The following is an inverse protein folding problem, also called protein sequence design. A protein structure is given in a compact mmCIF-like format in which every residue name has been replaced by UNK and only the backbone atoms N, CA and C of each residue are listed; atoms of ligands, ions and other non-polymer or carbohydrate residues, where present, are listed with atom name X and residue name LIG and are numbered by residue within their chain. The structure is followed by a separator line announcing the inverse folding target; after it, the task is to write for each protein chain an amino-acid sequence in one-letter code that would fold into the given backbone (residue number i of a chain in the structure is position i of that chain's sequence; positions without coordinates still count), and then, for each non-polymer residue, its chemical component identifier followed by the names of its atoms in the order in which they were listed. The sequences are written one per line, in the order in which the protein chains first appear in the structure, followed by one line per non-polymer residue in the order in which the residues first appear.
data_IF_907401186540
#
_entry.id   IF_907401186540
#
_cell.length_a   1.000
_cell.length_b   1.000
_cell.length_c   1.000
_cell.angle_alpha   90.00
_cell.angle_beta   90.00
_cell.angle_gamma   90.00
#
_symmetry.space_group_name_H-M   'P 1'
#
loop_
_entity.id
_entity.type
_entity.pdbx_description
1 polymer ?
#
# COMPACT_ATOMS: atom_id res chain seq x y z
N UNK A 1 -7.13 25.85 -61.20
CA UNK A 1 -7.10 26.00 -59.50
C UNK A 1 -7.73 25.05 -58.97
N UNK A 2 -6.59 24.37 -57.90
CA UNK A 2 -6.87 23.13 -56.85
C UNK A 2 -7.61 23.39 -55.62
N UNK A 3 -8.87 23.01 -55.30
CA UNK A 3 -9.59 23.47 -54.20
C UNK A 3 -10.10 22.18 -53.62
N UNK A 4 -10.24 21.30 -53.38
CA UNK A 4 -10.71 20.21 -53.35
C UNK A 4 -9.76 18.72 -53.24
N UNK A 5 -8.85 18.70 -52.06
CA UNK A 5 -7.93 17.78 -52.00
C UNK A 5 -7.88 17.66 -50.16
N UNK A 6 -8.03 18.80 -49.63
CA UNK A 6 -7.54 18.87 -48.10
C UNK A 6 -8.50 19.02 -47.38
N UNK A 7 -9.43 17.65 -46.98
CA UNK A 7 -10.49 17.61 -46.15
C UNK A 7 -11.09 15.92 -45.63
N UNK A 8 -10.74 15.00 -46.15
CA UNK A 8 -10.82 13.97 -46.09
C UNK A 8 -10.21 13.02 -45.10
N UNK A 9 -8.17 13.21 -45.94
CA UNK A 9 -7.26 12.73 -44.26
C UNK A 9 -7.22 13.00 -43.32
N UNK A 10 -8.46 14.43 -42.94
CA UNK A 10 -8.12 14.29 -41.43
C UNK A 10 -8.85 14.25 -40.54
N UNK A 11 -10.16 13.45 -41.03
CA UNK A 11 -11.31 12.64 -40.24
C UNK A 11 -10.36 11.26 -40.34
N UNK A 12 -9.37 10.91 -40.41
CA UNK A 12 -9.16 9.26 -40.23
C UNK A 12 -8.53 9.26 -38.61
N UNK A 13 -7.24 10.89 -39.03
CA UNK A 13 -6.52 10.30 -37.78
C UNK A 13 -7.36 10.84 -36.66
N UNK A 14 -8.38 11.38 -36.35
CA UNK A 14 -8.98 12.22 -35.07
C UNK A 14 -9.89 10.72 -34.59
N UNK A 15 -10.48 9.74 -35.59
CA UNK A 15 -11.58 8.63 -34.98
C UNK A 15 -10.56 7.38 -34.55
N UNK A 16 -9.04 7.27 -35.03
CA UNK A 16 -8.12 6.24 -34.74
C UNK A 16 -7.20 6.99 -32.78
N UNK A 17 -7.17 8.16 -33.00
CA UNK A 17 -6.37 8.50 -31.72
C UNK A 17 -7.39 8.37 -30.54
N UNK A 18 -8.81 8.81 -30.53
CA UNK A 18 -10.20 8.94 -29.71
C UNK A 18 -10.30 7.26 -28.98
N UNK A 19 -10.01 6.35 -29.74
CA UNK A 19 -10.27 5.06 -29.29
C UNK A 19 -8.93 4.50 -28.81
N UNK A 20 -7.98 5.14 -28.53
CA UNK A 20 -7.04 4.22 -27.91
C UNK A 20 -6.42 4.70 -27.11
N UNK A 21 -6.93 5.92 -26.29
CA UNK A 21 -6.32 6.73 -25.16
C UNK A 21 -7.57 6.36 -23.82
N UNK A 22 -8.99 6.00 -24.30
CA UNK A 22 -9.49 5.61 -23.25
C UNK A 22 -9.30 3.91 -22.99
N UNK A 23 -8.82 3.17 -23.81
CA UNK A 23 -8.45 1.89 -23.55
C UNK A 23 -6.83 1.52 -22.60
N UNK A 24 -6.11 2.48 -22.78
CA UNK A 24 -5.12 2.40 -22.05
C UNK A 24 -5.71 3.21 -20.60
N UNK A 25 -5.73 4.21 -19.98
CA UNK A 25 -6.65 4.62 -18.97
C UNK A 25 -7.66 3.84 -18.15
N UNK A 26 -8.40 2.87 -18.85
CA UNK A 26 -9.50 1.90 -18.47
C UNK A 26 -8.29 0.41 -17.93
N UNK A 27 -7.39 0.12 -19.05
CA UNK A 27 -6.24 -0.84 -18.40
C UNK A 27 -5.25 -0.72 -17.23
N UNK A 28 -5.48 0.46 -17.00
CA UNK A 28 -4.44 0.85 -16.12
C UNK A 28 -5.36 1.16 -14.47
N UNK A 29 -6.46 1.84 -14.68
CA UNK A 29 -7.38 2.04 -13.52
C UNK A 29 -7.70 0.85 -12.83
N UNK A 30 -8.25 -0.44 -14.25
CA UNK A 30 -8.45 -1.67 -13.32
C UNK A 30 -7.14 -2.47 -12.91
N UNK A 31 -6.12 -2.00 -13.20
CA UNK A 31 -4.92 -3.16 -12.73
C UNK A 31 -4.54 -2.20 -11.61
N UNK A 32 -4.43 -1.07 -11.25
CA UNK A 32 -4.28 -0.92 -9.69
C UNK A 32 -5.49 -0.53 -8.84
N UNK A 33 -6.93 -0.86 -9.15
CA UNK A 33 -7.61 -0.91 -8.34
C UNK A 33 -7.80 -2.52 -7.55
N UNK A 34 -7.35 -3.73 -9.23
CA UNK A 34 -6.72 -5.16 -8.48
C UNK A 34 -6.02 -5.41 -7.85
N UNK A 35 -5.19 -4.46 -7.84
CA UNK A 35 -3.77 -5.00 -7.03
C UNK A 35 -4.11 -4.16 -5.72
N UNK A 36 -5.00 -3.18 -5.35
CA UNK A 36 -5.20 -2.61 -4.06
C UNK A 36 -5.94 -3.48 -3.31
N UNK A 37 -7.22 -3.75 -4.31
CA UNK A 37 -8.11 -4.91 -2.79
C UNK A 37 -7.54 -6.43 -3.18
N UNK A 38 -6.91 -6.63 -3.67
CA UNK A 38 -5.97 -7.84 -3.44
C UNK A 38 -5.79 -8.07 -2.21
N UNK A 39 -5.52 -7.47 -1.78
CA UNK A 39 -4.90 -7.94 -0.07
C UNK A 39 -5.93 -7.88 0.94
N UNK A 40 -7.14 -6.98 0.87
CA UNK A 40 -8.50 -7.17 1.48
C UNK A 40 -8.64 -8.43 2.04
N UNK A 41 -8.35 -9.42 0.89
CA UNK A 41 -8.38 -10.75 1.35
C UNK A 41 -7.91 -11.61 2.47
N UNK A 42 -7.25 -10.35 3.26
CA UNK A 42 -6.12 -10.75 4.21
C UNK A 42 -7.11 -9.72 5.46
N UNK A 43 -8.08 -8.68 5.38
CA UNK A 43 -8.33 -8.17 6.16
C UNK A 43 -9.63 -8.94 6.50
N UNK A 44 -9.53 -9.15 8.06
CA UNK A 44 -10.87 -9.65 8.77
C UNK A 44 -11.30 -9.36 10.14
N UNK A 45 -11.90 -9.47 10.58
CA UNK A 45 -12.81 -8.89 12.08
C UNK A 45 -12.20 -10.06 12.71
N UNK A 46 -11.89 -9.38 14.31
CA UNK A 46 -11.34 -10.40 15.42
C UNK A 46 -13.39 -10.40 15.73
N UNK A 47 -13.04 -10.97 17.25
CA UNK A 47 -14.06 -11.42 18.12
C UNK A 47 -15.18 -10.05 18.29
N UNK A 48 -14.35 -8.83 18.70
CA UNK A 48 -15.09 -7.76 18.82
C UNK A 48 -15.04 -6.70 17.83
N UNK A 49 -15.32 -6.79 16.83
CA UNK A 49 -15.42 -6.38 15.83
C UNK A 49 -14.29 -5.39 15.41
N UNK A 50 -13.15 -6.04 15.60
CA UNK A 50 -12.19 -4.87 15.15
C UNK A 50 -11.39 -5.27 13.74
N UNK A 51 -10.81 -4.74 13.03
CA UNK A 51 -10.51 -5.33 11.80
C UNK A 51 -8.79 -5.51 11.62
N UNK A 52 -9.02 -6.66 11.68
CA UNK A 52 -7.13 -7.23 12.07
C UNK A 52 -6.64 -7.37 10.62
N UNK A 53 -5.47 -7.54 10.30
CA UNK A 53 -4.50 -7.91 9.09
C UNK A 53 -4.15 -9.38 9.69
N UNK A 54 -4.94 -10.83 8.74
CA UNK A 54 -4.21 -11.90 8.74
C UNK A 54 -4.16 -12.45 7.52
N UNK A 55 -2.35 -12.91 7.60
CA UNK A 55 -1.17 -13.54 6.68
C UNK A 55 -1.12 -14.58 7.32
N UNK A 56 -1.33 -15.10 8.31
CA UNK A 56 -0.40 -16.44 8.28
C UNK A 56 -1.23 -17.75 7.44
N UNK A 57 -1.44 -17.26 6.53
CA UNK A 57 -1.43 -18.76 5.17
C UNK A 57 -0.67 -18.72 4.14
N UNK A 58 -0.09 -16.96 4.08
CA UNK A 58 0.66 -16.57 3.76
C UNK A 58 1.88 -16.24 3.48
N UNK A 59 2.54 -17.16 2.00
CA UNK A 59 4.28 -16.68 2.02
C UNK A 59 4.91 -15.57 2.43
N UNK A 60 6.01 -15.18 2.93
CA UNK A 60 6.95 -14.22 3.65
C UNK A 60 6.61 -12.59 2.23
N UNK A 61 7.02 -12.56 1.41
CA UNK A 61 6.70 -12.30 -0.01
C UNK A 61 5.38 -11.40 0.87
N UNK A 62 4.14 -12.22 0.45
CA UNK A 62 3.10 -11.79 0.24
C UNK A 62 2.21 -11.05 1.74
N UNK A 63 2.66 -11.53 3.06
CA UNK A 63 2.07 -10.64 4.54
C UNK A 63 3.47 -9.60 4.27
N UNK A 64 4.65 -9.05 3.37
CA UNK A 64 4.88 -8.17 3.78
C UNK A 64 4.43 -6.69 2.39
N UNK A 65 4.08 -7.18 1.31
CA UNK A 65 2.68 -6.93 0.70
C UNK A 65 1.64 -6.50 1.13
N UNK A 66 1.28 -7.44 1.75
CA UNK A 66 -0.20 -6.67 2.16
C UNK A 66 -0.32 -5.83 3.48
N UNK A 67 0.51 -6.21 4.17
CA UNK A 67 1.15 -5.19 5.29
C UNK A 67 1.14 -3.26 4.73
N UNK A 68 2.22 -3.67 3.33
CA UNK A 68 2.39 -2.29 2.90
C UNK A 68 1.22 -1.86 2.25
N UNK A 69 0.27 -2.38 1.88
CA UNK A 69 -1.05 -1.88 1.19
C UNK A 69 -2.13 -2.17 1.90
N UNK A 70 -2.01 -2.47 2.92
CA UNK A 70 -2.93 -2.16 4.06
C UNK A 70 -3.65 -0.83 4.72
N UNK A 71 -4.92 -0.25 4.94
CA UNK A 71 -5.17 0.64 5.62
C UNK A 71 -4.63 0.66 7.09
N UNK A 72 -4.69 -0.45 7.41
CA UNK A 72 -4.11 -1.18 9.27
C UNK A 72 -2.90 -0.19 9.72
N UNK A 73 -2.32 -0.14 8.30
CA UNK A 73 -0.34 0.62 8.57
C UNK A 73 -0.45 2.03 8.77
N UNK A 74 -1.70 2.70 8.26
CA UNK A 74 -1.46 3.65 8.98
C UNK A 74 -2.40 3.99 9.95
N UNK A 75 -3.19 3.38 11.00
CA UNK A 75 -3.51 3.32 12.20
C UNK A 75 -2.08 3.42 12.86
N UNK A 76 -1.39 1.88 12.68
CA UNK A 76 0.19 1.53 13.30
C UNK A 76 0.95 2.92 13.20
N UNK A 77 0.82 3.58 12.17
CA UNK A 77 2.27 5.03 12.25
C UNK A 77 1.10 6.03 13.02
N UNK A 78 -0.05 6.15 13.62
CA UNK A 78 -0.85 7.30 14.06
C UNK A 78 -0.45 7.13 15.48
N UNK A 79 -0.16 6.13 15.87
CA UNK A 79 0.33 5.40 17.26
C UNK A 79 2.12 6.26 17.59
N UNK A 80 3.01 6.79 17.03
CA UNK A 80 3.94 6.74 16.97
C UNK A 80 4.29 7.92 17.28
N UNK A 81 4.83 8.73 18.34
CA UNK A 81 5.86 7.89 18.71
C UNK A 81 6.11 7.04 20.03
N UNK A 82 4.44 6.92 20.43
CA UNK A 82 3.94 5.60 21.38
C UNK A 82 4.65 4.30 21.38
N UNK A 83 5.74 3.62 21.23
CA UNK A 83 6.12 2.44 20.70
C UNK A 83 6.12 1.51 21.85
N UNK A 84 5.33 1.13 23.02
CA UNK A 84 4.81 0.30 23.55
C UNK A 84 3.26 0.09 22.99
N UNK A 85 2.66 0.89 22.50
CA UNK A 85 1.04 0.94 21.54
C UNK A 85 1.15 0.36 20.62
N UNK A 86 2.45 0.90 19.95
CA UNK A 86 2.68 0.29 18.67
C UNK A 86 2.99 -1.17 18.48
N UNK A 87 3.80 -1.65 19.24
CA UNK A 87 3.69 -3.26 19.75
C UNK A 87 2.42 -3.90 19.95
N UNK A 88 1.60 -3.10 20.97
CA UNK A 88 0.70 -3.89 21.40
C UNK A 88 -0.01 -4.24 19.97
N UNK A 89 -0.40 -3.22 19.17
CA UNK A 89 -0.93 -3.19 17.87
C UNK A 89 -0.58 -4.34 17.07
N UNK A 90 0.57 -4.55 17.31
CA UNK A 90 1.21 -5.41 16.20
C UNK A 90 0.51 -6.64 16.72
N UNK A 91 0.79 -7.20 18.14
CA UNK A 91 0.40 -8.03 18.97
C UNK A 91 -1.33 -8.84 18.85
N UNK A 92 -1.84 -7.45 18.31
CA UNK A 92 -3.18 -7.72 18.55
C UNK A 92 -3.79 -7.82 17.10
N UNK A 93 -3.38 -6.75 16.11
CA UNK A 93 -4.14 -6.47 14.62
C UNK A 93 -3.17 -6.88 13.54
N UNK A 94 -1.96 -7.86 13.96
CA UNK A 94 -1.57 -8.86 12.95
C UNK A 94 -1.49 -10.18 13.17
N UNK A 95 -1.95 -10.64 12.61
CA UNK A 95 -1.10 -12.15 12.53
C UNK A 95 -0.25 -12.93 11.19
N UNK A 96 0.43 -13.60 11.61
CA UNK A 96 1.34 -13.82 10.80
C UNK A 96 2.72 -13.77 11.56
N UNK A 97 3.60 -14.67 11.61
CA UNK A 97 4.49 -14.48 12.77
C UNK A 97 5.40 -13.74 12.16
N UNK A 98 5.71 -13.79 10.66
CA UNK A 98 7.34 -13.35 10.04
C UNK A 98 6.85 -12.00 9.93
N UNK A 99 5.61 -11.69 9.81
CA UNK A 99 5.56 -10.04 9.83
C UNK A 99 5.59 -9.50 10.85
N UNK A 100 5.21 -10.37 12.01
CA UNK A 100 5.00 -9.62 13.55
C UNK A 100 6.21 -9.71 13.87
N UNK A 101 7.07 -10.51 13.44
CA UNK A 101 8.67 -10.56 14.08
C UNK A 101 9.63 -9.24 13.24
N UNK A 102 9.30 -9.43 12.28
CA UNK A 102 9.51 -8.22 11.31
C UNK A 102 9.31 -6.41 11.83
N UNK A 103 7.82 -6.40 12.10
CA UNK A 103 7.28 -5.26 12.45
C UNK A 103 7.93 -4.86 14.06
N UNK A 104 7.90 -6.22 14.95
CA UNK A 104 8.36 -5.85 16.20
C UNK A 104 9.80 -5.50 16.02
N UNK A 105 10.94 -6.32 15.15
CA UNK A 105 12.08 -5.49 14.87
C UNK A 105 12.34 -4.29 14.57
N UNK A 106 11.52 -3.83 13.53
CA UNK A 106 11.83 -2.38 13.05
C UNK A 106 11.12 -1.69 14.03
N UNK A 107 10.37 -1.81 14.81
CA UNK A 107 9.96 -0.88 15.69
C UNK A 107 10.86 -0.63 16.90
N UNK A 108 11.89 -2.00 17.36
CA UNK A 108 12.49 -1.77 18.13
C UNK A 108 13.95 -0.56 17.76
N UNK A 109 14.31 -1.43 16.38
CA UNK A 109 15.61 -0.63 15.94
C UNK A 109 14.87 1.04 15.99
N UNK A 110 13.47 1.68 15.37
CA UNK A 110 13.61 2.89 15.41
C UNK A 110 13.25 3.46 16.77
N UNK A 111 12.80 2.89 17.70
CA UNK A 111 12.64 2.95 19.23
C UNK A 111 14.36 3.69 19.54
N UNK A 112 14.97 2.63 19.27
CA UNK A 112 16.51 2.55 19.83
C UNK A 112 16.77 3.96 19.37
N UNK A 113 16.89 4.37 17.84
CA UNK A 113 17.63 5.06 16.81
C UNK A 113 16.87 6.47 17.38
N UNK A 114 15.44 6.67 17.66
CA UNK A 114 14.85 7.86 17.97
C UNK A 114 15.41 8.40 19.52
N UNK A 115 15.13 7.55 20.33
CA UNK A 115 15.71 7.58 21.81
C UNK A 115 17.23 8.14 21.52
N UNK A 116 18.13 7.58 20.93
CA UNK A 116 19.64 8.02 20.93
C UNK A 116 20.07 9.62 20.22
N UNK A 117 18.47 10.28 19.80
CA UNK A 117 19.03 11.27 18.81
C UNK A 117 19.55 10.96 17.38
N UNK A 118 19.75 9.58 17.30
CA UNK A 118 20.32 9.48 15.65
C UNK A 118 19.44 9.86 14.52
N UNK A 119 17.75 9.26 14.87
CA UNK A 119 16.93 9.84 14.38
C UNK A 119 15.71 10.60 14.18
N UNK A 120 15.39 11.67 13.95
CA UNK A 120 14.16 12.73 14.32
C UNK A 120 13.10 11.87 13.81
N UNK A 121 11.65 12.73 14.04
CA UNK A 121 10.54 12.03 13.53
C UNK A 121 10.16 11.74 12.47
N UNK A 122 10.23 13.18 11.45
CA UNK A 122 10.22 12.26 10.28
C UNK A 122 11.03 10.91 9.33
N UNK A 123 11.98 10.66 9.72
CA UNK A 123 12.76 9.52 9.53
C UNK A 123 12.32 8.41 10.11
N UNK A 124 12.14 8.73 11.62
CA UNK A 124 11.38 7.25 12.22
C UNK A 124 9.92 7.29 11.42
N UNK A 125 8.79 7.83 11.03
CA UNK A 125 7.89 7.72 10.30
C UNK A 125 7.76 6.64 8.67
N UNK A 126 8.96 7.57 8.04
CA UNK A 126 9.28 7.00 7.05
C UNK A 126 9.99 5.64 6.93
N UNK A 127 10.84 5.29 7.83
CA UNK A 127 11.15 4.28 8.30
C UNK A 127 9.80 2.66 8.42
N UNK A 128 9.32 3.40 9.46
CA UNK A 128 8.22 2.63 10.11
C UNK A 128 6.82 2.61 9.05
N UNK A 129 6.35 3.09 7.89
CA UNK A 129 5.92 3.30 6.85
C UNK A 129 6.14 2.26 5.87
N UNK A 130 7.58 2.10 5.99
CA UNK A 130 8.14 0.71 4.73
C UNK A 130 8.74 -0.66 5.30
N UNK A 131 7.80 -1.15 5.02
CA UNK A 131 8.23 -2.79 5.67
C UNK A 131 9.22 -3.38 4.39
N UNK A 132 10.69 -3.88 4.52
CA UNK A 132 11.40 -4.37 3.62
C UNK A 132 11.20 -5.95 4.07
#
# INVERSE_FOLDING_TARGET
MVFIAVGVGFFYLITTTIGDIQKEDEVFQNSDYKKEHKYDQYITTDSIGEEILDVTLADSKMQIEAWNHSDIKQEFIDLFPDFDTMRTFVKNRVRGDVLVKKLTDQIKKVEDAFFSGTMNAEQAKRVLKQLK
#
